data_IF_225987654024
#
_entry.id   IF_225987654024
#
_cell.length_a   1.000
_cell.length_b   1.000
_cell.length_c   1.000
_cell.angle_alpha   90.00
_cell.angle_beta   90.00
_cell.angle_gamma   90.00
#
_symmetry.space_group_name_H-M   'P 1'
#
loop_
_entity.id
_entity.type
_entity.pdbx_description
1 polymer ?
#
# COMPACT_ATOMS: atom_id res chain seq x y z
N UNK A 1 -2.42 23.16 -17.44
CA UNK A 1 -2.42 22.12 -17.97
C UNK A 1 -3.22 21.32 -17.05
N UNK A 2 -3.95 20.44 -18.04
CA UNK A 2 -4.87 18.95 -17.31
C UNK A 2 -3.64 17.90 -16.61
N UNK A 3 -3.73 18.18 -15.70
CA UNK A 3 -3.14 16.64 -14.82
C UNK A 3 -3.50 15.25 -15.21
N UNK A 4 -2.59 14.64 -16.03
CA UNK A 4 -3.00 13.22 -15.71
C UNK A 4 -2.39 12.56 -14.80
N UNK A 5 -3.65 11.43 -14.32
CA UNK A 5 -3.40 10.79 -13.47
C UNK A 5 -2.66 9.16 -13.67
N UNK A 6 -1.87 8.84 -13.10
CA UNK A 6 -0.78 7.96 -13.48
C UNK A 6 -0.89 6.43 -13.04
N UNK A 7 -0.87 5.56 -13.62
CA UNK A 7 -0.64 4.48 -12.80
C UNK A 7 0.17 3.54 -11.86
N UNK A 8 -0.18 2.93 -11.20
CA UNK A 8 0.93 2.91 -9.88
C UNK A 8 2.17 2.23 -10.82
N UNK A 9 2.00 1.46 -11.86
CA UNK A 9 3.52 0.94 -12.17
C UNK A 9 4.28 1.87 -13.15
N UNK A 10 3.81 2.91 -13.55
CA UNK A 10 3.95 4.15 -13.80
C UNK A 10 4.67 5.57 -13.53
N UNK A 11 4.37 5.67 -11.76
CA UNK A 11 5.13 6.20 -11.12
C UNK A 11 6.16 5.45 -10.21
N UNK A 12 6.04 4.14 -10.12
CA UNK A 12 7.08 3.19 -9.75
C UNK A 12 8.19 3.64 -10.83
N UNK A 13 8.05 3.90 -12.03
CA UNK A 13 9.20 4.62 -13.35
C UNK A 13 10.13 5.53 -12.59
N UNK A 14 9.33 6.02 -12.20
CA UNK A 14 9.76 7.70 -11.49
C UNK A 14 10.84 7.43 -10.34
N UNK A 15 10.95 6.30 -9.65
CA UNK A 15 11.63 5.91 -8.20
C UNK A 15 12.99 5.86 -8.78
N UNK A 16 14.49 6.31 -8.27
CA UNK A 16 15.32 5.80 -8.41
C UNK A 16 16.03 4.82 -8.29
N UNK A 17 17.08 4.24 -9.36
CA UNK A 17 16.92 2.68 -10.23
C UNK A 17 16.97 1.71 -9.01
N UNK A 18 17.90 2.36 -7.83
CA UNK A 18 17.66 1.11 -6.77
C UNK A 18 16.67 0.68 -6.11
N UNK A 19 16.38 1.46 -5.79
CA UNK A 19 15.11 1.83 -5.11
C UNK A 19 13.81 1.36 -5.89
N UNK A 20 13.21 1.83 -6.98
CA UNK A 20 12.48 1.35 -7.73
C UNK A 20 12.68 -0.56 -7.93
N UNK A 21 13.46 -0.83 -8.31
CA UNK A 21 13.92 -2.26 -8.64
C UNK A 21 13.55 -3.03 -7.40
N UNK A 22 13.31 -2.76 -6.37
CA UNK A 22 12.94 -3.57 -5.05
C UNK A 22 11.87 -2.94 -5.43
N UNK A 23 10.80 -2.12 -5.17
CA UNK A 23 9.63 -1.72 -5.56
C UNK A 23 8.85 -2.64 -5.92
N UNK A 24 9.33 -2.93 -7.51
CA UNK A 24 8.72 -3.22 -8.52
C UNK A 24 8.85 -5.02 -7.60
N UNK A 25 9.73 -5.32 -7.28
CA UNK A 25 9.90 -6.72 -7.15
C UNK A 25 8.65 -7.07 -5.66
N UNK A 26 8.56 -5.42 -5.03
CA UNK A 26 7.55 -6.19 -4.15
C UNK A 26 6.00 -6.09 -4.19
N UNK A 27 6.26 -5.06 -5.50
CA UNK A 27 4.35 -4.97 -6.01
C UNK A 27 4.37 -6.42 -6.87
N UNK A 28 5.01 -7.21 -7.63
CA UNK A 28 5.17 -8.04 -8.39
C UNK A 28 4.56 -9.14 -7.24
N UNK A 29 5.53 -9.58 -6.35
CA UNK A 29 5.56 -10.49 -5.29
C UNK A 29 4.14 -10.33 -4.85
N UNK A 30 3.63 -9.19 -4.42
CA UNK A 30 2.30 -9.10 -4.00
C UNK A 30 1.19 -8.96 -4.39
N UNK A 31 0.88 -8.58 -5.59
CA UNK A 31 -0.03 -7.84 -6.64
C UNK A 31 -1.34 -8.56 -6.66
N UNK A 32 -1.87 -10.13 -6.44
CA UNK A 32 -2.81 -10.11 -6.05
C UNK A 32 -3.41 -10.28 -4.45
N UNK A 33 -2.43 -10.02 -3.51
CA UNK A 33 -3.10 -10.12 -2.12
C UNK A 33 -3.13 -8.64 -2.00
N UNK A 34 -2.50 -7.44 -2.81
CA UNK A 34 -2.94 -5.62 -2.61
C UNK A 34 -3.83 -5.70 -3.58
N UNK A 35 -4.52 -6.07 -4.65
CA UNK A 35 -5.62 -5.86 -5.83
C UNK A 35 -6.60 -6.35 -4.98
N UNK A 36 -6.58 -7.06 -3.65
CA UNK A 36 -7.95 -7.37 -3.24
C UNK A 36 -8.04 -6.64 -1.52
N UNK A 37 -6.90 -6.32 -0.95
CA UNK A 37 -6.71 -5.90 0.28
C UNK A 37 -7.72 -4.63 0.04
N UNK A 38 -8.42 -4.17 0.85
CA UNK A 38 -9.03 -2.69 1.95
C UNK A 38 -7.82 -1.63 1.99
N UNK A 39 -8.25 -0.28 1.82
CA UNK A 39 -7.56 0.72 2.06
C UNK A 39 -7.22 0.73 3.23
N UNK A 40 -8.82 0.85 4.31
CA UNK A 40 -8.83 0.85 5.67
C UNK A 40 -10.53 -0.35 6.12
N UNK A 41 -10.54 -0.15 7.28
CA UNK A 41 -11.34 -0.83 8.07
C UNK A 41 -12.40 0.28 8.29
N UNK A 42 -12.75 1.17 8.18
CA UNK A 42 -14.17 2.11 8.15
C UNK A 42 -13.89 3.49 7.55
N UNK A 43 -12.69 3.91 6.99
CA UNK A 43 -12.73 5.53 7.08
C UNK A 43 -12.34 5.82 5.55
N UNK A 44 -11.71 5.56 4.58
CA UNK A 44 -11.31 5.70 3.52
C UNK A 44 -11.11 4.02 2.51
N UNK A 45 -11.22 4.16 1.54
CA UNK A 45 -10.82 3.27 0.25
C UNK A 45 -11.21 1.58 1.18
N UNK A 46 -12.57 1.57 1.85
CA UNK A 46 -13.08 -0.05 2.41
C UNK A 46 -13.22 -0.56 1.51
N UNK A 47 -13.29 -0.88 -0.20
CA UNK A 47 -13.75 -1.64 -0.51
C UNK A 47 -12.45 -2.66 -1.20
N UNK A 48 -13.09 -3.85 -1.59
CA UNK A 48 -11.63 -5.00 -2.24
C UNK A 48 -11.10 -3.65 -3.37
N UNK A 49 -9.62 -4.46 -3.03
CA UNK A 49 -8.86 -3.76 -3.61
C UNK A 49 -8.14 -2.11 -4.02
N UNK A 50 -9.17 -1.92 -2.41
CA UNK A 50 -9.08 -0.26 -1.95
C UNK A 50 -7.43 -0.04 -1.59
N UNK A 51 -6.66 -1.06 -1.22
CA UNK A 51 -5.31 -0.70 -0.99
C UNK A 51 -4.88 -0.23 -1.83
N UNK A 52 -4.68 -0.70 -2.93
CA UNK A 52 -4.08 -0.68 -4.08
C UNK A 52 -4.43 1.10 -4.94
N UNK A 53 -5.64 1.68 -4.45
CA UNK A 53 -6.31 2.75 -4.58
C UNK A 53 -5.86 3.67 -3.93
N UNK A 54 -5.50 3.42 -2.98
CA UNK A 54 -5.21 4.56 -1.68
C UNK A 54 -3.67 4.32 -2.16
N UNK A 55 -3.01 3.89 -1.95
CA UNK A 55 -1.84 3.56 -2.37
C UNK A 55 -0.97 4.74 -3.70
N UNK A 56 -1.89 4.56 -4.77
CA UNK A 56 -2.19 5.13 -6.22
C UNK A 56 -2.72 6.69 -6.23
N UNK A 57 -3.57 7.03 -5.45
CA UNK A 57 -4.51 8.06 -5.09
C UNK A 57 -2.89 8.83 -4.42
N UNK A 58 -2.55 8.15 -3.43
CA UNK A 58 -2.01 8.91 -2.35
C UNK A 58 -0.14 9.58 -3.27
N UNK A 59 -0.15 8.60 -4.14
CA UNK A 59 1.01 8.07 -5.09
C UNK A 59 1.16 9.85 -6.26
N UNK A 60 -0.22 10.17 -6.73
CA UNK A 60 -0.16 10.84 -7.82
C UNK A 60 -0.86 12.41 -7.03
N UNK A 61 -1.36 12.68 -5.71
CA UNK A 61 -0.85 13.63 -5.17
C UNK A 61 0.31 14.01 -4.60
N UNK A 62 1.42 13.11 -4.31
CA UNK A 62 3.08 13.42 -4.16
C UNK A 62 3.25 14.04 -5.74
N UNK A 63 2.89 13.07 -6.54
CA UNK A 63 3.38 14.13 -7.69
C UNK A 63 3.15 15.38 -8.06
N UNK A 64 1.11 15.50 -7.79
CA UNK A 64 1.15 17.00 -8.07
C UNK A 64 1.39 18.19 -7.01
N UNK A 65 1.20 18.10 -5.77
CA UNK A 65 1.94 18.48 -4.71
C UNK A 65 3.58 18.64 -4.80
N UNK A 66 4.61 17.84 -5.31
CA UNK A 66 5.92 18.19 -5.29
C UNK A 66 5.46 19.23 -6.12
N UNK A 67 5.38 18.92 -7.79
CA UNK A 67 5.16 20.02 -8.63
C UNK A 67 4.90 21.14 -8.30
N UNK A 68 3.58 21.40 -7.68
CA UNK A 68 3.40 23.06 -7.30
C UNK A 68 4.37 23.59 -6.07
N UNK A 69 4.69 22.35 -5.08
CA UNK A 69 5.25 22.84 -3.92
C UNK A 69 6.91 23.70 -4.54
N UNK A 70 7.36 22.09 -5.16
CA UNK A 70 8.65 22.61 -5.72
C UNK A 70 9.04 23.97 -6.73
N UNK A 71 7.67 24.48 -7.57
CA UNK A 71 7.97 25.51 -8.19
C UNK A 71 7.69 26.80 -7.25
N UNK A 72 7.20 27.12 -6.31
CA UNK A 72 6.93 27.78 -5.09
C UNK A 72 8.20 27.80 -4.31
N UNK A 73 8.61 27.33 -4.04
CA UNK A 73 9.97 27.16 -3.40
C UNK A 73 10.78 25.25 -3.76
N UNK A 74 11.73 25.26 -3.86
CA UNK A 74 12.74 24.48 -4.02
C UNK A 74 12.79 23.35 -2.59
N UNK A 75 11.91 21.77 -2.85
CA UNK A 75 12.38 21.16 -1.47
C UNK A 75 13.60 20.32 -1.81
N UNK A 76 14.12 19.71 -0.04
CA UNK A 76 15.13 19.46 0.40
C UNK A 76 15.45 17.58 -0.14
N UNK A 77 13.87 17.07 -0.76
CA UNK A 77 13.82 16.00 -1.19
C UNK A 77 13.48 15.63 -2.41
N UNK A 78 13.49 14.41 -2.97
CA UNK A 78 13.29 14.30 -4.40
C UNK A 78 11.88 13.49 -4.70
N UNK A 79 11.02 13.95 -5.67
CA UNK A 79 9.75 13.20 -6.55
C UNK A 79 9.91 11.86 -5.62
N UNK A 80 11.01 11.45 -6.10
CA UNK A 80 11.31 9.72 -6.17
C UNK A 80 11.15 9.13 -4.30
N UNK A 81 11.99 10.06 -3.68
CA UNK A 81 11.83 9.75 -1.97
C UNK A 81 10.68 10.01 -1.64
N UNK A 82 9.73 10.78 -2.21
CA UNK A 82 8.00 10.93 -1.46
C UNK A 82 7.29 9.27 -2.15
N UNK A 83 7.34 9.44 -3.21
CA UNK A 83 7.09 7.95 -4.25
C UNK A 83 7.48 6.76 -3.33
N UNK A 84 8.81 6.64 -2.22
CA UNK A 84 9.05 5.52 -2.37
C UNK A 84 8.15 5.81 -0.40
N UNK A 85 7.83 6.79 0.03
CA UNK A 85 7.24 6.74 1.29
C UNK A 85 6.21 6.63 1.28
N UNK A 86 5.20 6.74 0.13
CA UNK A 86 3.89 7.06 -0.08
C UNK A 86 3.27 5.22 -0.34
N UNK A 87 4.53 4.92 -1.25
CA UNK A 87 4.08 3.50 -1.64
C UNK A 87 4.46 2.35 -0.59
N UNK A 88 5.27 3.02 0.57
CA UNK A 88 5.54 2.16 2.19
C UNK A 88 4.80 2.24 2.70
N UNK A 89 4.09 3.60 2.95
CA UNK A 89 3.30 3.97 4.58
C UNK A 89 2.67 3.12 5.12
N UNK A 90 1.72 2.45 4.27
CA UNK A 90 0.69 1.72 5.11
C UNK A 90 0.66 -0.37 4.33
N UNK A 91 2.25 -0.30 3.82
CA UNK A 91 2.45 -1.35 3.07
C UNK A 91 2.34 -2.75 4.22
N UNK A 92 1.67 -2.87 5.74
CA UNK A 92 1.76 -3.80 6.32
C UNK A 92 -0.07 -4.07 6.01
N UNK A 93 -1.01 -3.09 5.53
CA UNK A 93 -2.29 -3.42 5.95
C UNK A 93 -2.88 -4.60 5.01
N UNK A 94 -2.50 -5.04 3.65
CA UNK A 94 -2.83 -6.14 3.11
C UNK A 94 -2.58 -7.18 3.68
N UNK A 95 -1.58 -7.62 4.91
CA UNK A 95 -1.86 -8.82 5.70
C UNK A 95 -2.37 -8.30 7.41
N UNK A 96 -3.14 -7.55 7.18
CA UNK A 96 -3.39 -6.91 8.69
C UNK A 96 -5.06 -7.53 8.92
N UNK A 97 -5.96 -8.37 7.69
CA UNK A 97 -6.75 -8.96 8.03
C UNK A 97 -6.76 -10.31 7.24
N UNK A 98 -7.86 -11.39 7.58
CA UNK A 98 -8.08 -12.51 7.17
C UNK A 98 -9.78 -12.22 7.30
N UNK A 99 -10.45 -13.29 6.27
CA UNK A 99 -11.96 -13.45 6.63
C UNK A 99 -12.02 -14.70 7.53
N UNK A 100 -12.66 -14.40 8.30
CA UNK A 100 -13.44 -15.64 9.41
C UNK A 100 -13.96 -16.61 8.10
N UNK A 101 -14.55 -17.94 8.99
CA UNK A 101 -15.39 -18.48 8.44
C UNK A 101 -16.83 -18.10 8.26
N UNK A 102 -17.40 -17.01 8.46
CA UNK A 102 -18.50 -16.15 8.29
C UNK A 102 -17.92 -15.38 6.82
N UNK A 103 -17.09 -14.65 6.35
CA UNK A 103 -16.61 -14.11 5.10
C UNK A 103 -16.46 -12.44 5.71
N UNK A 104 -15.99 -12.52 7.01
CA UNK A 104 -16.15 -11.39 7.77
C UNK A 104 -14.52 -10.60 7.93
N UNK A 105 -14.04 -9.88 7.72
CA UNK A 105 -12.89 -9.45 8.11
C UNK A 105 -12.58 -9.49 9.32
N UNK A 106 -11.46 -10.08 9.94
CA UNK A 106 -10.81 -10.09 11.16
C UNK A 106 -9.48 -9.84 11.67
N UNK A 107 -9.04 -9.34 12.29
CA UNK A 107 -7.57 -8.53 12.57
C UNK A 107 -6.86 -9.97 12.90
N UNK A 108 -5.65 -10.00 12.09
CA UNK A 108 -4.64 -10.88 12.68
C UNK A 108 -4.31 -10.91 13.80
N UNK A 109 -4.18 -11.72 14.82
CA UNK A 109 -3.58 -11.53 16.10
C UNK A 109 -1.91 -11.60 16.05
N UNK A 110 -1.64 -10.49 16.87
CA UNK A 110 -0.44 -9.70 16.85
C UNK A 110 -0.55 -8.06 15.99
N UNK A 111 -1.69 -8.11 15.21
CA UNK A 111 -1.75 -6.88 14.41
C UNK A 111 -2.52 -5.71 14.93
N UNK A 112 -3.31 -5.79 16.15
CA UNK A 112 -4.02 -4.55 16.81
C UNK A 112 -3.77 -3.24 17.21
N UNK A 113 -1.97 -3.49 17.34
CA UNK A 113 -1.90 -2.15 17.74
C UNK A 113 -0.79 -1.24 16.98
N UNK A 114 -0.48 -0.15 17.08
CA UNK A 114 0.66 0.70 16.01
C UNK A 114 1.98 0.19 15.84
N UNK A 115 2.56 -0.53 17.31
CA UNK A 115 3.89 -0.52 17.14
C UNK A 115 3.77 -2.20 16.63
N UNK A 116 2.96 -3.06 16.66
CA UNK A 116 3.47 -4.39 15.87
C UNK A 116 2.90 -3.66 14.63
N UNK A 117 1.93 -2.72 13.66
CA UNK A 117 1.71 -2.60 12.61
C UNK A 117 3.11 -1.96 11.87
N UNK A 118 3.95 -1.03 12.94
CA UNK A 118 5.04 -0.80 12.49
C UNK A 118 6.47 -1.85 12.50
N UNK A 119 6.09 -2.83 13.17
CA UNK A 119 7.16 -4.09 13.21
C UNK A 119 6.74 -4.50 12.14
N UNK A 120 5.51 -4.90 11.35
CA UNK A 120 5.36 -5.23 10.45
C UNK A 120 5.35 -4.82 8.55
N UNK A 121 5.42 -3.34 8.81
CA UNK A 121 5.81 -2.71 8.32
C UNK A 121 7.51 -2.61 7.58
N UNK A 122 8.24 -2.56 8.85
CA UNK A 122 9.85 -2.80 8.83
C UNK A 122 10.39 -4.33 8.68
N UNK A 123 9.65 -5.08 9.00
CA UNK A 123 9.97 -6.68 9.13
C UNK A 123 9.99 -6.63 7.41
N UNK A 124 9.10 -6.03 7.00
CA UNK A 124 8.57 -6.50 5.15
C UNK A 124 9.76 -5.44 4.45
N UNK A 125 10.13 -4.62 4.89
CA UNK A 125 10.57 -3.60 4.13
C UNK A 125 12.13 -4.63 4.23
N UNK A 126 12.65 -5.01 5.54
CA UNK A 126 13.72 -5.58 5.37
C UNK A 126 14.19 -6.70 4.64
N UNK A 127 12.76 -7.85 4.47
CA UNK A 127 12.93 -9.21 3.95
C UNK A 127 13.31 -8.36 2.27
N UNK A 128 12.94 -7.45 1.71
CA UNK A 128 13.41 -7.27 0.16
C UNK A 128 14.30 -5.84 0.42
N UNK A 129 15.36 -6.08 1.44
CA UNK A 129 16.43 -5.47 1.75
C UNK A 129 16.68 -4.22 1.07
N UNK A 130 15.66 -3.69 1.15
CA UNK A 130 15.09 -1.83 0.42
C UNK A 130 15.67 -1.25 1.74
N UNK A 131 16.91 -0.47 1.42
CA UNK A 131 17.38 0.45 2.50
C UNK A 131 16.64 1.72 1.92
N UNK A 132 16.37 2.58 3.42
CA UNK A 132 15.99 4.02 3.46
C UNK A 132 16.88 4.66 3.93
N UNK A 133 17.27 5.80 3.26
CA UNK A 133 17.82 6.66 3.73
C UNK A 133 17.60 7.53 4.94
N UNK A 134 18.01 8.38 5.56
CA UNK A 134 17.57 8.86 7.06
C UNK A 134 16.71 9.77 7.09
N UNK A 135 16.32 10.58 5.31
CA UNK A 135 15.13 11.29 5.25
C UNK A 135 13.75 10.51 5.57
N UNK A 136 13.68 9.07 4.06
CA UNK A 136 12.82 7.96 4.26
C UNK A 136 12.52 7.50 5.26
N UNK A 137 13.43 7.43 6.54
CA UNK A 137 13.04 6.74 7.60
C UNK A 137 12.31 8.20 8.66
N UNK A 138 12.38 9.12 8.37
CA UNK A 138 11.61 9.86 9.24
C UNK A 138 10.37 10.12 8.38
N UNK A 139 10.34 9.79 7.75
CA UNK A 139 8.74 10.43 6.86
C UNK A 139 8.23 9.08 7.21
N UNK A 140 8.87 7.88 7.05
CA UNK A 140 8.20 6.51 7.58
C UNK A 140 7.66 6.51 8.79
N UNK A 141 8.18 7.38 10.07
CA UNK A 141 7.50 7.77 11.33
C UNK A 141 7.09 8.25 11.22
N UNK A 142 6.74 9.58 10.73
CA UNK A 142 5.80 10.80 10.51
C UNK A 142 4.74 11.04 10.01
N UNK A 143 4.73 9.82 8.65
CA UNK A 143 3.63 10.11 7.64
C UNK A 143 2.28 9.22 8.12
N UNK A 144 2.35 9.03 9.09
CA UNK A 144 0.12 9.29 9.67
C UNK A 144 0.23 10.04 10.93
N UNK A 145 1.11 10.93 11.59
CA UNK A 145 1.03 12.01 11.75
C UNK A 145 1.95 12.85 13.10
N UNK A 146 1.75 13.69 13.85
CA UNK A 146 3.29 14.05 14.91
C UNK A 146 2.73 12.56 15.31
N UNK A 147 4.07 12.79 16.57
CA UNK A 147 3.91 11.66 17.54
C UNK A 147 3.91 12.23 18.67
N UNK A 148 4.29 11.71 20.50
CA UNK A 148 3.85 12.23 21.56
C UNK A 148 5.61 12.60 21.71
N UNK A 149 6.37 12.33 20.77
CA UNK A 149 7.67 13.30 20.55
C UNK A 149 7.74 14.91 20.57
N UNK A 150 6.38 15.14 20.26
CA UNK A 150 6.21 16.53 19.25
C UNK A 150 6.86 17.86 20.60
N UNK A 151 7.70 18.87 20.24
CA UNK A 151 8.44 19.22 21.01
C UNK A 151 8.52 20.59 20.88
N UNK A 152 7.87 21.88 21.03
CA UNK A 152 7.91 23.26 20.48
C UNK A 152 9.29 23.93 19.90
N UNK A 153 10.23 23.39 20.60
CA UNK A 153 11.99 23.85 20.27
C UNK A 153 12.69 22.48 19.16
N UNK A 154 11.87 22.01 18.57
CA UNK A 154 12.83 20.57 18.04
C UNK A 154 11.47 20.19 16.99
N UNK A 155 11.86 20.56 15.63
CA UNK A 155 11.14 19.76 14.68
C UNK A 155 11.39 18.45 14.53
N UNK A 156 10.46 17.39 14.72
CA UNK A 156 10.54 15.85 14.50
C UNK A 156 10.49 15.31 13.61
N UNK A 157 9.12 16.04 13.22
CA UNK A 157 8.88 15.35 11.40
C UNK A 157 9.63 16.42 10.66
N UNK A 158 10.14 15.74 9.27
CA UNK A 158 11.20 16.71 8.27
C UNK A 158 10.48 17.01 7.57
N UNK A 159 10.84 17.85 6.54
CA UNK A 159 9.98 18.18 5.53
C UNK A 159 9.72 17.33 4.32
N UNK A 160 9.92 16.10 4.09
CA UNK A 160 9.65 14.85 3.50
C UNK A 160 7.98 14.41 4.21
N UNK A 161 8.69 13.86 5.39
CA UNK A 161 7.51 13.53 6.52
C UNK A 161 6.39 14.36 6.26
N UNK A 162 6.33 15.78 6.57
CA UNK A 162 5.42 16.52 6.81
C UNK A 162 4.11 16.49 4.98
N UNK A 163 5.45 16.29 3.63
CA UNK A 163 5.12 16.16 2.85
C UNK A 163 3.96 15.05 2.58
N UNK A 164 4.66 13.84 2.68
CA UNK A 164 3.76 12.74 2.80
C UNK A 164 2.85 12.39 3.35
N UNK A 165 2.84 13.20 4.90
CA UNK A 165 1.48 13.08 5.69
C UNK A 165 0.49 14.37 5.03
N UNK A 166 0.77 15.45 4.50
CA UNK A 166 -0.25 15.99 3.65
C UNK A 166 -0.71 15.06 2.48
N UNK A 167 -0.07 14.18 2.03
CA UNK A 167 -0.45 13.64 0.43
C UNK A 167 -1.53 12.47 1.43
N UNK A 168 -1.14 11.61 2.17
CA UNK A 168 -2.21 10.81 3.21
C UNK A 168 -3.48 11.40 3.90
N UNK A 169 -3.34 12.36 4.22
CA UNK A 169 -4.64 12.83 4.95
C UNK A 169 -5.38 13.38 3.99
N UNK A 170 -4.97 13.88 2.65
CA UNK A 170 -6.16 14.85 1.52
C UNK A 170 -6.44 13.75 0.98
N UNK A 171 -6.01 12.48 0.80
CA UNK A 171 -6.33 11.62 0.52
C UNK A 171 -7.61 10.52 0.94
N UNK A 172 -7.24 10.61 2.79
CA UNK A 172 -8.39 9.86 3.72
C UNK A 172 -8.98 11.16 3.71
N UNK A 173 -9.14 12.91 3.44
CA UNK A 173 -9.73 13.13 3.88
C UNK A 173 -10.88 14.76 3.27
N UNK A 174 -9.47 14.82 2.45
CA UNK A 174 -10.22 15.67 0.89
C UNK A 174 -11.09 14.94 0.03
N UNK A 175 -10.36 13.80 -0.25
CA UNK A 175 -10.98 12.70 -1.27
C UNK A 175 -10.75 12.09 -1.04
N UNK A 176 -12.18 11.49 0.06
CA UNK A 176 -12.30 9.61 0.83
C UNK A 176 -12.63 9.09 0.42
N UNK A 177 -13.66 9.10 -1.51
CA UNK A 177 -13.96 8.24 -2.29
C UNK A 177 -13.23 8.12 -3.71
N UNK A 178 -12.44 9.34 -3.37
CA UNK A 178 -11.37 9.04 -4.39
C UNK A 178 -10.31 7.69 -4.64
N UNK A 179 -9.64 7.18 -5.97
CA UNK A 179 -10.31 7.70 -7.05
C UNK A 179 -12.18 6.36 -7.08
N UNK A 180 -13.09 7.85 -7.73
CA UNK A 180 -14.21 7.35 -7.89
C UNK A 180 -14.33 6.34 -8.63
N UNK A 181 -15.69 5.45 -8.06
CA UNK A 181 -15.72 4.21 -9.26
C UNK A 181 -16.29 4.58 -10.16
N UNK A 182 -17.17 5.81 -10.46
CA UNK A 182 -17.72 6.04 -11.84
C UNK A 182 -17.09 8.06 -12.03
N UNK A 183 -16.97 8.39 -13.20
CA UNK A 183 -16.50 9.66 -13.63
C UNK A 183 -15.93 10.50 -12.56
N UNK A 184 -14.74 9.61 -12.38
CA UNK A 184 -13.78 10.73 -11.54
C UNK A 184 -13.41 11.62 -12.32
N UNK A 185 -13.24 12.88 -11.83
CA UNK A 185 -12.95 14.18 -12.44
C UNK A 185 -11.47 14.39 -13.21
N UNK A 186 -10.75 13.37 -12.39
CA UNK A 186 -9.39 13.50 -12.35
C UNK A 186 -8.81 12.94 -13.68
N UNK A 187 -8.38 13.19 -15.08
CA UNK A 187 -8.17 12.29 -16.02
C UNK A 187 -7.40 11.27 -15.88
N UNK A 188 -7.90 9.92 -16.63
CA UNK A 188 -7.41 8.60 -16.35
C UNK A 188 -7.52 7.90 -15.25
N UNK A 189 -8.22 8.44 -13.56
CA UNK A 189 -8.46 7.50 -12.80
C UNK A 189 -9.56 6.84 -12.70
N UNK A 190 -9.13 5.52 -12.30
CA UNK A 190 -9.88 4.26 -12.15
C UNK A 190 -9.68 3.59 -11.00
N UNK A 191 -10.47 3.14 -10.60
CA UNK A 191 -10.18 1.65 -9.33
C UNK A 191 -9.92 1.19 -9.95
N UNK A 192 -9.07 0.26 -9.51
CA UNK A 192 -8.06 -1.27 -9.58
C UNK A 192 -9.59 -2.39 -9.98
N UNK A 193 -10.46 -2.31 -8.98
CA UNK A 193 -11.77 -3.09 -9.55
C UNK A 193 -12.46 -2.87 -10.72
N UNK A 194 -12.68 -1.97 -11.49
CA UNK A 194 -12.76 -1.71 -12.97
C UNK A 194 -11.76 -1.64 -13.89
N UNK A 195 -10.60 -2.52 -13.69
CA UNK A 195 -9.88 -3.38 -14.28
C UNK A 195 -10.43 -5.04 -13.88
N UNK A 196 -11.33 -5.19 -15.02
CA UNK A 196 -12.09 -7.12 -14.36
C UNK A 196 -10.85 -7.88 -13.55
N UNK A 197 -11.23 -8.53 -12.00
CA UNK A 197 -10.45 -9.21 -12.26
C UNK A 197 -11.05 -10.95 -12.88
N UNK A 198 -10.53 -11.67 -13.54
CA UNK A 198 -10.72 -12.84 -13.68
C UNK A 198 -10.33 -14.07 -13.07
N UNK A 199 -10.33 -13.72 -11.57
CA UNK A 199 -9.98 -14.55 -10.49
C UNK A 199 -11.27 -14.81 -9.77
N UNK A 200 -11.08 -16.36 -9.24
CA UNK A 200 -12.30 -16.71 -8.44
C UNK A 200 -11.38 -16.79 -6.73
N UNK A 201 -12.17 -16.38 -5.78
CA UNK A 201 -12.35 -16.66 -4.29
C UNK A 201 -11.96 -18.16 -4.60
N UNK A 202 -11.26 -18.98 -3.54
CA UNK A 202 -11.90 -20.06 -3.23
C UNK A 202 -12.41 -20.20 -2.01
N UNK A 203 -13.48 -20.96 -2.39
CA UNK A 203 -14.60 -21.28 -1.24
C UNK A 203 -14.40 -21.69 -0.11
N UNK A 204 -13.33 -22.44 0.41
CA UNK A 204 -12.85 -23.69 1.47
C UNK A 204 -12.02 -22.97 2.23
N UNK A 205 -11.16 -21.78 2.03
CA UNK A 205 -10.41 -21.31 2.57
C UNK A 205 -10.36 -19.96 2.69
N UNK A 206 -10.91 -19.30 1.77
CA UNK A 206 -10.96 -17.99 1.09
C UNK A 206 -10.00 -17.13 0.34
N UNK A 207 -8.92 -18.00 0.27
CA UNK A 207 -7.90 -17.83 -0.58
C UNK A 207 -8.16 -17.40 -2.26
N UNK A 208 -6.98 -16.46 -2.50
CA UNK A 208 -7.23 -16.35 -4.06
C UNK A 208 -6.82 -17.68 -4.58
N UNK A 209 -7.23 -17.99 -5.41
CA UNK A 209 -7.11 -19.70 -6.13
C UNK A 209 -6.09 -18.34 -7.90
N UNK A 210 -4.87 -18.80 -7.92
CA UNK A 210 -4.48 -18.66 -8.60
C UNK A 210 -4.03 -19.27 -9.90
N UNK A 211 -4.44 -19.50 -11.12
CA UNK A 211 -3.58 -20.79 -11.69
C UNK A 211 -1.88 -20.40 -11.95
N UNK A 212 -1.65 -19.85 -11.41
CA UNK A 212 0.25 -20.25 -10.83
C UNK A 212 0.72 -20.30 -9.64
N UNK A 213 0.70 -21.35 -9.25
CA UNK A 213 1.84 -22.02 -7.89
C UNK A 213 2.16 -20.80 -7.12
N UNK A 214 2.11 -20.98 -5.98
CA UNK A 214 2.88 -20.47 -5.13
C UNK A 214 2.31 -21.20 -3.77
N UNK A 215 3.86 -22.66 -3.38
CA UNK A 215 3.45 -23.08 -1.90
C UNK A 215 3.61 -22.06 -0.81
N UNK A 216 2.73 -21.78 -0.07
CA UNK A 216 3.26 -21.47 1.39
C UNK A 216 3.33 -22.80 2.54
N UNK A 217 4.63 -22.73 3.00
CA UNK A 217 4.46 -23.44 4.17
C UNK A 217 4.24 -23.15 5.32
N UNK A 218 3.37 -24.61 5.88
CA UNK A 218 2.58 -23.87 6.93
C UNK A 218 2.97 -25.52 7.88
N UNK A 219 4.23 -25.11 8.83
CA UNK A 219 4.53 -25.98 9.44
C UNK A 219 4.65 -27.43 9.20
N UNK A 220 5.04 -28.47 10.08
CA UNK A 220 5.04 -30.44 9.26
C UNK A 220 4.12 -30.89 9.09
N UNK A 221 4.34 -30.77 7.46
CA UNK A 221 3.87 -32.24 6.88
C UNK A 221 2.11 -31.98 6.61
N UNK A 222 1.45 -31.21 5.89
CA UNK A 222 0.77 -30.74 5.01
C UNK A 222 0.53 -29.98 3.84
N UNK A 223 0.27 -30.31 2.77
CA UNK A 223 0.32 -29.09 1.89
C UNK A 223 -0.94 -28.55 1.14
N UNK A 224 -1.54 -27.53 1.47
CA UNK A 224 -2.96 -27.00 0.97
C UNK A 224 -2.34 -26.76 -0.44
N UNK A 225 -3.44 -26.94 -1.74
CA UNK A 225 -3.51 -26.54 -2.52
C UNK A 225 -4.37 -25.70 -3.21
N UNK A 226 -4.95 -25.01 -3.86
CA UNK A 226 -5.98 -24.39 -4.57
C UNK A 226 -5.75 -24.62 -5.82
N UNK A 227 -7.05 -25.30 -6.22
CA UNK A 227 -7.28 -25.12 -8.00
C UNK A 227 -8.70 -24.89 -7.87
N UNK A 228 -8.99 -24.20 -9.04
CA UNK A 228 -10.47 -24.17 -9.93
C UNK A 228 -11.43 -24.27 -8.54
N UNK A 229 -11.14 -23.04 -7.30
CA UNK A 229 -11.73 -22.77 -6.59
C UNK A 229 -12.39 -23.89 -5.21
N UNK A 230 -11.32 -25.19 -5.57
CA UNK A 230 -11.72 -26.01 -4.03
C UNK A 230 -9.84 -26.14 -3.46
N UNK A 231 -10.27 -26.70 -2.48
CA UNK A 231 -8.61 -26.95 -1.58
C UNK A 231 -8.24 -28.46 -1.80
N UNK A 232 -7.12 -28.86 -2.28
CA UNK A 232 -6.80 -30.34 -2.47
C UNK A 232 -5.60 -30.20 -1.31
N UNK A 233 -5.57 -31.61 -0.40
CA UNK A 233 -4.55 -31.79 0.23
C UNK A 233 -3.55 -32.74 -0.07
N UNK A 234 -2.29 -32.38 -0.60
CA UNK A 234 -1.87 -33.32 -1.12
C UNK A 234 -0.53 -33.83 0.29
N UNK A 235 -0.78 -35.60 0.21
CA UNK A 235 -0.13 -36.18 1.06
C UNK A 235 1.74 -36.27 -0.11
N UNK A 236 2.55 -36.65 0.64
CA UNK A 236 3.70 -37.02 -0.26
C UNK A 236 4.16 -38.13 0.68
#
# INVERSE_FOLDING_TARGET
MTSIYHSLDSMIEMIEPEQRKVIKQILEDNRDLFSVASGSSSNHQTWPGGYIDHVTECMNLAIQFYITLNACRELDFSLGEALVVMFLHDIEKPWRYRLDGSGKLETIPGMQGKPERAENRNTTIARYRLVLNARQLNAMQYVEGELDDYAPKRRMMWPLGAFCHLCDVWSARGWPNSPAAYSDTWPGAKRITDIQPSKVICSDCGSYADKRFRETRVGPVEYQVCQNSECHYSQE
#
